data_IF_274177911160
#
_entry.id   IF_274177911160
#
_cell.length_a   1.000
_cell.length_b   1.000
_cell.length_c   1.000
_cell.angle_alpha   90.00
_cell.angle_beta   90.00
_cell.angle_gamma   90.00
#
_symmetry.space_group_name_H-M   'P 1'
#
loop_
_entity.id
_entity.type
_entity.pdbx_description
1 polymer ?
#
# COMPACT_ATOMS: atom_id res chain seq x y z
N UNK A 1 2.57 23.11 -0.19
CA UNK A 1 3.72 23.91 -0.19
C UNK A 1 4.73 22.88 -0.91
N UNK A 2 5.96 23.34 -2.05
CA UNK A 2 6.75 22.48 -2.43
C UNK A 2 8.04 22.27 -1.45
N UNK A 3 7.94 21.11 -1.96
CA UNK A 3 9.84 20.20 -1.19
C UNK A 3 11.15 20.22 -1.74
N UNK A 4 11.93 20.42 -1.58
CA UNK A 4 13.14 20.12 -2.50
C UNK A 4 13.30 18.57 -2.44
N UNK A 5 13.08 18.01 -3.85
CA UNK A 5 13.64 16.17 -3.34
C UNK A 5 15.20 16.05 -3.59
N UNK A 6 15.75 17.01 -3.56
CA UNK A 6 17.10 16.68 -3.38
C UNK A 6 17.64 16.39 -1.73
N UNK A 7 17.12 17.47 -0.68
CA UNK A 7 17.13 17.43 0.44
C UNK A 7 16.20 17.22 1.18
N UNK A 8 14.91 17.14 1.19
CA UNK A 8 13.66 17.17 1.84
C UNK A 8 13.27 18.44 2.42
N UNK A 9 13.89 19.59 2.52
CA UNK A 9 13.59 20.79 2.72
C UNK A 9 12.34 21.11 2.28
N UNK A 10 11.61 21.87 2.57
CA UNK A 10 10.73 22.96 2.63
C UNK A 10 11.06 24.11 1.80
N UNK A 11 10.66 24.71 0.46
CA UNK A 11 10.78 25.45 -0.06
C UNK A 11 9.90 26.79 0.16
N UNK A 12 9.98 28.27 0.08
CA UNK A 12 9.10 29.45 0.31
C UNK A 12 8.67 29.67 -1.54
N UNK A 13 7.80 30.24 -1.88
CA UNK A 13 7.09 30.50 -2.95
C UNK A 13 7.72 31.08 -4.26
N UNK A 14 8.53 30.38 -5.13
CA UNK A 14 9.37 31.14 -6.36
C UNK A 14 10.74 30.48 -5.94
N UNK A 15 11.41 29.94 -4.38
CA UNK A 15 12.15 29.97 -4.18
C UNK A 15 12.77 28.24 -4.96
N UNK A 16 14.45 28.30 -5.76
CA UNK A 16 15.14 27.47 -6.15
C UNK A 16 15.72 26.46 -5.32
N UNK A 17 15.82 25.24 -5.51
CA UNK A 17 16.53 24.18 -4.65
C UNK A 17 17.77 24.84 -4.85
N UNK A 18 18.97 25.04 -3.92
CA UNK A 18 20.18 25.17 -4.29
C UNK A 18 21.31 23.62 -3.64
N UNK A 19 20.64 23.14 -3.44
CA UNK A 19 20.93 21.65 -2.55
C UNK A 19 22.55 20.90 -3.81
N UNK A 20 23.52 21.02 -3.65
CA UNK A 20 25.08 20.82 -4.10
C UNK A 20 24.91 19.09 -3.92
N UNK A 21 24.43 18.34 -4.58
CA UNK A 21 24.73 16.65 -4.86
C UNK A 21 25.83 16.22 -3.57
N UNK A 22 25.29 15.67 -2.64
CA UNK A 22 25.68 14.55 -1.60
C UNK A 22 24.58 13.84 -0.97
N UNK A 23 24.28 12.46 -1.31
CA UNK A 23 23.29 11.81 -0.39
C UNK A 23 23.71 11.82 1.20
N UNK A 24 23.29 12.26 1.99
CA UNK A 24 23.84 11.33 3.61
C UNK A 24 22.97 9.79 3.31
N UNK A 25 24.18 8.62 3.51
CA UNK A 25 24.06 7.57 3.68
C UNK A 25 23.37 7.03 4.54
N UNK A 26 21.74 6.24 4.55
CA UNK A 26 21.50 6.14 5.69
C UNK A 26 22.30 4.55 6.62
N UNK A 27 22.55 5.49 7.95
CA UNK A 27 22.80 4.78 8.95
C UNK A 27 22.11 4.37 9.79
N UNK A 28 21.44 3.67 10.01
CA UNK A 28 21.03 3.10 10.87
C UNK A 28 21.40 2.80 12.32
N UNK A 29 21.06 3.42 13.31
CA UNK A 29 21.32 3.26 14.42
C UNK A 29 20.15 4.06 15.54
N UNK A 30 19.55 2.62 16.26
CA UNK A 30 19.33 2.29 17.15
C UNK A 30 19.88 3.12 18.57
N UNK A 31 19.63 3.80 19.47
CA UNK A 31 19.86 4.08 20.73
C UNK A 31 19.04 5.03 21.49
N UNK A 32 18.19 4.47 22.59
CA UNK A 32 17.73 5.06 23.32
C UNK A 32 17.85 6.12 23.79
N UNK A 33 16.31 7.07 24.42
CA UNK A 33 16.06 8.41 24.94
C UNK A 33 16.35 7.62 26.49
N UNK A 34 16.78 8.16 27.36
CA UNK A 34 16.41 8.22 28.83
C UNK A 34 15.53 9.65 29.19
N UNK A 35 14.62 9.04 29.61
CA UNK A 35 14.01 9.67 31.10
C UNK A 35 14.40 11.18 31.75
N UNK A 36 13.16 11.74 31.61
CA UNK A 36 12.96 12.92 32.85
C UNK A 36 12.19 12.55 34.38
N UNK A 37 13.18 12.59 34.92
CA UNK A 37 12.28 13.27 36.68
C UNK A 37 13.94 13.21 37.61
N UNK A 38 14.50 13.84 37.99
CA UNK A 38 15.05 13.61 39.33
C UNK A 38 14.88 15.67 39.71
N UNK A 39 14.34 15.78 41.17
CA UNK A 39 14.10 17.34 41.60
C UNK A 39 15.78 17.76 42.61
N UNK A 40 15.62 18.49 42.96
CA UNK A 40 16.77 19.61 43.14
C UNK A 40 17.42 19.56 43.93
N UNK A 41 18.48 19.26 44.21
CA UNK A 41 19.54 19.05 45.64
C UNK A 41 20.74 20.02 45.65
N UNK A 42 20.77 21.16 46.29
CA UNK A 42 21.16 21.28 47.52
C UNK A 42 23.08 21.95 47.57
N UNK A 43 23.52 22.64 47.65
CA UNK A 43 24.35 23.32 48.26
C UNK A 43 25.81 23.35 47.84
N UNK A 44 26.48 24.44 47.61
CA UNK A 44 26.93 25.36 47.98
C UNK A 44 28.30 26.07 47.92
N UNK A 45 28.56 26.90 48.31
CA UNK A 45 29.95 27.88 48.40
C UNK A 45 30.37 29.35 48.00
N UNK A 46 29.99 30.06 48.84
CA UNK A 46 30.57 31.66 48.60
C UNK A 46 31.55 31.93 49.97
N UNK A 47 32.50 32.38 49.57
CA UNK A 47 33.20 32.91 50.60
C UNK A 47 33.09 34.31 50.56
N UNK A 48 32.69 34.92 51.63
CA UNK A 48 33.02 36.09 52.17
C UNK A 48 33.01 36.29 53.42
N UNK A 49 33.99 37.52 53.56
CA UNK A 49 35.01 38.08 54.42
C UNK A 49 34.09 38.76 55.37
N UNK A 50 34.59 39.09 56.89
CA UNK A 50 34.43 40.05 57.27
C UNK A 50 33.43 40.71 58.22
N UNK A 51 33.95 40.89 59.44
CA UNK A 51 32.98 41.94 60.49
C UNK A 51 32.37 41.56 61.71
N UNK A 52 33.28 41.74 62.98
CA UNK A 52 32.48 40.95 64.29
C UNK A 52 31.34 42.42 64.00
N UNK A 53 30.59 42.01 64.87
CA UNK A 53 30.00 42.59 66.89
C UNK A 53 29.10 42.29 67.65
N UNK A 54 29.05 42.83 68.75
CA UNK A 54 29.87 42.16 69.74
C UNK A 54 28.62 41.13 70.72
N UNK A 55 29.27 40.83 72.08
CA UNK A 55 28.81 40.21 73.09
C UNK A 55 27.64 40.40 73.80
N UNK A 56 26.60 39.56 74.11
CA UNK A 56 25.84 39.63 75.56
C UNK A 56 24.72 39.09 75.65
N UNK A 57 23.86 37.67 75.35
CA UNK A 57 22.64 37.74 75.49
C UNK A 57 22.53 36.47 76.63
N UNK A 58 21.54 36.16 77.33
CA UNK A 58 21.26 34.94 78.38
C UNK A 58 21.44 34.11 77.70
N UNK A 59 21.13 32.56 78.33
CA UNK A 59 21.28 31.25 78.37
C UNK A 59 19.81 30.98 77.89
N UNK A 60 19.52 30.32 76.61
CA UNK A 60 18.42 30.00 76.52
C UNK A 60 17.63 28.84 77.38
N UNK A 61 15.91 29.13 77.24
CA UNK A 61 15.03 28.21 77.58
C UNK A 61 15.50 26.43 77.19
N UNK A 62 15.41 25.96 78.13
CA UNK A 62 15.45 24.15 77.29
C UNK A 62 13.74 24.09 77.04
N UNK A 63 14.14 23.34 75.38
CA UNK A 63 13.09 23.74 74.71
C UNK A 63 12.20 21.68 75.26
N UNK A 64 10.96 21.51 76.01
CA UNK A 64 10.15 20.86 75.78
C UNK A 64 9.92 19.69 75.32
N UNK A 65 10.32 18.89 75.01
CA UNK A 65 10.29 17.52 73.53
C UNK A 65 9.06 17.22 73.38
N UNK A 66 8.73 17.75 72.27
CA UNK A 66 7.61 17.22 71.41
C UNK A 66 8.09 16.01 70.78
N UNK A 67 6.93 15.21 71.12
CA UNK A 67 6.81 13.95 70.60
C UNK A 67 6.21 13.85 69.09
N UNK A 68 7.18 13.41 67.88
CA UNK A 68 6.87 14.12 66.52
C UNK A 68 5.98 12.56 66.55
N UNK A 69 5.09 12.40 66.10
CA UNK A 69 3.90 11.32 65.11
C UNK A 69 4.62 11.18 63.81
N UNK A 70 5.25 10.09 63.65
CA UNK A 70 5.81 9.72 62.42
C UNK A 70 4.55 9.40 61.54
N UNK A 71 3.89 9.83 60.50
CA UNK A 71 2.87 9.39 59.99
C UNK A 71 3.27 8.45 58.63
N UNK A 72 3.36 6.94 58.51
CA UNK A 72 3.91 6.77 57.12
C UNK A 72 3.95 7.60 56.35
N UNK A 73 4.69 7.68 54.94
CA UNK A 73 5.05 8.61 53.62
C UNK A 73 3.09 7.98 52.99
N UNK A 74 2.78 8.76 52.39
CA UNK A 74 1.78 8.69 52.15
C UNK A 74 2.17 8.18 50.44
N UNK A 75 1.37 6.67 50.06
CA UNK A 75 2.06 6.35 49.06
C UNK A 75 1.15 6.82 47.66
N UNK A 76 1.88 7.58 46.94
CA UNK A 76 1.75 8.57 45.52
C UNK A 76 0.38 7.81 45.13
N UNK A 77 -0.64 7.29 44.82
CA UNK A 77 -1.17 7.20 44.21
C UNK A 77 -1.74 7.24 42.52
N UNK A 78 -0.95 6.26 41.81
CA UNK A 78 -0.88 6.40 40.14
C UNK A 78 -2.51 6.52 39.79
N UNK A 79 -3.62 6.36 40.28
CA UNK A 79 -4.81 6.47 39.92
C UNK A 79 -5.18 7.48 38.61
N UNK A 80 -4.54 8.43 38.86
CA UNK A 80 -4.35 9.40 37.85
C UNK A 80 -4.07 9.17 36.43
N UNK A 81 -3.34 8.54 36.07
CA UNK A 81 -2.28 7.48 35.16
C UNK A 81 -3.44 6.85 34.96
N UNK A 82 -4.28 6.45 35.28
CA UNK A 82 -5.27 5.41 34.63
C UNK A 82 -6.03 6.09 34.01
N UNK A 83 -6.90 7.35 34.78
CA UNK A 83 -7.68 8.14 34.09
C UNK A 83 -7.62 8.72 32.83
N UNK A 84 -6.00 9.03 32.47
CA UNK A 84 -5.43 9.72 31.10
C UNK A 84 -5.43 8.73 30.13
N UNK A 85 -5.03 7.24 30.56
CA UNK A 85 -4.51 5.96 29.14
C UNK A 85 -6.09 5.51 29.08
N UNK A 86 -7.06 5.38 29.94
CA UNK A 86 -8.42 4.80 29.65
C UNK A 86 -9.24 5.68 27.91
N UNK A 87 -9.06 6.92 28.68
CA UNK A 87 -9.36 7.89 27.40
C UNK A 87 -8.59 7.53 25.77
N UNK A 88 -7.32 7.62 26.07
CA UNK A 88 -6.78 7.49 25.33
C UNK A 88 -6.79 6.15 24.09
N UNK A 89 -6.94 4.83 24.82
CA UNK A 89 -7.04 3.68 24.12
C UNK A 89 -8.42 3.65 23.65
N UNK A 90 -9.48 4.43 24.45
CA UNK A 90 -10.93 4.48 23.41
C UNK A 90 -10.72 5.21 22.37
N UNK A 91 -9.89 6.33 22.12
CA UNK A 91 -9.73 7.10 20.90
C UNK A 91 -9.29 5.87 20.02
N UNK A 92 -8.09 5.64 20.73
CA UNK A 92 -7.37 5.07 19.38
C UNK A 92 -7.90 3.74 18.92
N UNK A 93 -8.91 2.91 20.04
CA UNK A 93 -10.16 2.00 19.35
C UNK A 93 -11.17 1.96 18.43
N UNK A 94 -11.51 3.27 18.69
CA UNK A 94 -12.68 4.33 17.95
C UNK A 94 -12.09 4.47 16.39
N UNK A 95 -10.81 4.84 16.70
CA UNK A 95 -10.43 5.65 14.93
C UNK A 95 -9.92 5.09 14.45
N UNK A 96 -9.50 3.01 14.63
CA UNK A 96 -9.31 2.19 14.57
C UNK A 96 -10.20 1.64 13.71
N UNK A 97 -11.34 1.25 14.29
CA UNK A 97 -12.67 0.55 14.11
C UNK A 97 -12.91 1.18 12.90
N UNK A 98 -12.82 2.49 12.71
CA UNK A 98 -13.60 3.57 11.28
C UNK A 98 -12.99 3.36 10.16
N UNK A 99 -11.15 3.42 10.78
CA UNK A 99 -10.19 3.58 9.46
C UNK A 99 -9.69 2.40 8.76
N UNK A 100 -10.01 0.99 9.45
CA UNK A 100 -9.40 -0.15 8.89
C UNK A 100 -10.41 -1.02 7.61
N UNK A 101 -11.71 -0.18 7.80
CA UNK A 101 -12.66 -1.05 6.28
C UNK A 101 -12.78 -0.03 5.59
N UNK A 102 -12.16 1.41 5.76
CA UNK A 102 -12.14 2.22 4.68
C UNK A 102 -10.73 1.77 3.96
N UNK A 103 -9.95 1.57 4.60
CA UNK A 103 -8.57 1.40 3.83
C UNK A 103 -8.44 0.08 3.13
N UNK A 104 -9.70 -1.45 3.39
CA UNK A 104 -9.52 -2.25 3.21
C UNK A 104 -10.11 -2.42 1.44
N UNK A 105 -11.85 -1.43 1.82
CA UNK A 105 -12.47 -1.33 0.68
C UNK A 105 -11.26 -0.51 -0.65
N UNK A 106 -10.35 0.38 -0.16
CA UNK A 106 -9.74 0.77 -1.30
C UNK A 106 -8.45 0.08 -1.56
N UNK A 107 -7.86 -0.80 -0.86
CA UNK A 107 -7.31 -1.96 -1.15
C UNK A 107 -8.11 -2.43 -2.50
N UNK A 108 -9.19 -3.09 -1.85
CA UNK A 108 -9.81 -3.89 -3.30
C UNK A 108 -10.09 -3.38 -4.39
N UNK A 109 -10.45 -2.34 -4.03
CA UNK A 109 -10.67 -1.34 -5.25
C UNK A 109 -9.71 -0.70 -6.57
N UNK A 110 -8.09 -0.63 -5.88
CA UNK A 110 -6.71 -0.33 -6.18
C UNK A 110 -6.58 -1.65 -6.82
N UNK A 111 -6.86 -2.54 -6.59
CA UNK A 111 -5.96 -4.28 -6.71
C UNK A 111 -7.11 -4.48 -7.95
N UNK A 112 -8.11 -4.46 -8.42
CA UNK A 112 -9.23 -4.73 -9.56
C UNK A 112 -8.50 -3.46 -10.54
N UNK A 113 -8.68 -2.08 -10.15
CA UNK A 113 -7.81 -1.41 -11.05
C UNK A 113 -7.02 -1.76 -11.98
N UNK A 114 -5.89 -2.19 -10.73
CA UNK A 114 -4.23 -2.59 -11.53
C UNK A 114 -4.70 -4.12 -12.36
N UNK A 115 -5.33 -5.10 -12.05
CA UNK A 115 -5.57 -6.14 -12.63
C UNK A 115 -6.69 -5.70 -14.26
N UNK A 116 -7.24 -4.79 -14.21
CA UNK A 116 -7.83 -4.53 -15.10
C UNK A 116 -7.29 -3.73 -15.86
N UNK A 117 -6.08 -3.15 -15.42
CA UNK A 117 -5.11 -2.23 -16.28
C UNK A 117 -4.07 -3.09 -16.80
N UNK A 118 -3.55 -4.64 -16.28
CA UNK A 118 -3.32 -5.54 -16.77
C UNK A 118 -4.01 -5.94 -18.24
N UNK A 119 -5.19 -6.35 -17.89
CA UNK A 119 -6.24 -7.17 -19.23
C UNK A 119 -5.75 -6.03 -20.41
N UNK A 120 -6.02 -4.65 -20.34
CA UNK A 120 -5.93 -3.49 -21.36
C UNK A 120 -4.67 -3.66 -21.82
N UNK A 121 -3.62 -3.70 -21.28
CA UNK A 121 -2.03 -3.11 -21.43
C UNK A 121 -1.66 -4.84 -22.34
N UNK A 122 -2.55 -5.43 -22.30
CA UNK A 122 -2.20 -7.40 -22.85
C UNK A 122 -2.92 -6.96 -24.22
N UNK A 123 -4.44 -6.18 -24.41
CA UNK A 123 -5.12 -6.16 -25.38
C UNK A 123 -4.51 -4.94 -26.22
N UNK A 124 -3.79 -3.79 -25.58
CA UNK A 124 -2.98 -2.93 -26.92
C UNK A 124 -1.60 -4.13 -26.57
N UNK A 125 -0.69 -4.69 -26.46
CA UNK A 125 0.40 -5.20 -26.98
C UNK A 125 -0.50 -6.17 -28.14
N UNK A 126 -1.51 -6.90 -28.16
CA UNK A 126 -1.80 -7.55 -28.75
C UNK A 126 -2.55 -7.43 -29.79
N UNK A 127 -3.29 -6.02 -29.75
CA UNK A 127 -3.06 -5.09 -31.19
C UNK A 127 -2.34 -4.99 -31.95
N UNK A 128 -1.07 -4.42 -31.40
CA UNK A 128 0.27 -3.75 -31.49
C UNK A 128 0.62 -5.77 -32.56
N UNK A 129 0.91 -6.56 -31.81
CA UNK A 129 0.74 -7.76 -32.86
C UNK A 129 0.12 -8.01 -33.61
N UNK A 130 -0.80 -7.97 -33.60
CA UNK A 130 -1.98 -8.36 -34.60
C UNK A 130 -1.71 -7.47 -35.68
N UNK A 131 -1.36 -6.32 -35.81
CA UNK A 131 -1.12 -5.05 -36.43
C UNK A 131 0.42 -5.43 -37.79
N UNK A 132 1.69 -5.39 -36.90
CA UNK A 132 2.55 -6.61 -37.51
C UNK A 132 2.40 -7.98 -38.17
N UNK A 133 1.45 -9.07 -37.80
CA UNK A 133 1.13 -10.06 -38.10
C UNK A 133 0.53 -9.51 -39.60
N UNK A 134 -0.21 -8.41 -39.55
CA UNK A 134 -1.12 -7.97 -40.55
C UNK A 134 -0.21 -7.61 -41.61
N UNK A 135 0.86 -6.59 -41.83
CA UNK A 135 1.80 -6.40 -42.74
C UNK A 135 2.99 -7.06 -42.80
N UNK A 136 3.13 -8.18 -42.22
CA UNK A 136 3.66 -9.52 -42.54
C UNK A 136 2.57 -10.72 -43.45
N UNK A 137 1.22 -10.29 -43.67
CA UNK A 137 0.39 -10.66 -44.87
C UNK A 137 0.05 -11.83 -44.28
N UNK A 138 0.07 -12.26 -42.79
CA UNK A 138 -0.31 -13.67 -42.03
C UNK A 138 -2.22 -13.47 -42.07
N UNK A 139 -2.56 -14.71 -42.47
CA UNK A 139 -3.93 -14.45 -41.94
C UNK A 139 -4.42 -14.12 -40.21
N UNK A 140 -5.20 -13.01 -39.98
CA UNK A 140 -5.11 -12.65 -38.60
C UNK A 140 -6.74 -12.69 -38.92
N UNK A 141 -7.39 -13.15 -39.63
CA UNK A 141 -8.95 -13.50 -39.89
C UNK A 141 -9.38 -14.14 -39.18
N UNK A 142 -10.97 -14.00 -39.05
CA UNK A 142 -11.33 -15.13 -38.14
C UNK A 142 -12.10 -14.91 -36.61
N UNK A 143 -12.19 -15.82 -35.72
CA UNK A 143 -12.75 -15.64 -34.06
C UNK A 143 -11.99 -16.58 -33.47
N UNK A 144 -10.59 -16.26 -32.44
CA UNK A 144 -10.26 -17.32 -32.15
C UNK A 144 -9.59 -17.09 -30.71
N UNK A 145 -9.36 -17.60 -29.98
CA UNK A 145 -8.82 -17.22 -28.50
C UNK A 145 -7.30 -17.21 -28.44
N UNK A 146 -6.42 -16.80 -27.81
CA UNK A 146 -4.87 -17.19 -28.06
C UNK A 146 -5.00 -16.64 -26.37
N UNK A 147 -3.97 -17.51 -25.57
CA UNK A 147 -3.74 -17.52 -23.73
C UNK A 147 -2.32 -17.91 -24.06
N UNK A 148 -1.86 -17.27 -22.49
CA UNK A 148 -0.81 -17.66 -21.84
C UNK A 148 -0.35 -19.01 -22.12
N UNK A 149 -1.28 -19.60 -21.84
CA UNK A 149 -1.08 -21.12 -21.64
C UNK A 149 -1.11 -21.64 -23.34
N UNK A 150 -0.54 -22.20 -24.10
CA UNK A 150 -0.60 -22.57 -25.13
C UNK A 150 -1.72 -23.86 -25.54
N UNK A 151 -2.09 -24.40 -24.67
CA UNK A 151 -3.20 -25.48 -23.99
C UNK A 151 -4.35 -25.32 -24.36
N UNK A 152 -4.40 -23.80 -23.98
CA UNK A 152 -5.90 -22.60 -23.68
C UNK A 152 -6.07 -22.03 -25.29
N UNK A 153 -4.63 -22.37 -26.43
CA UNK A 153 -5.18 -21.60 -27.63
C UNK A 153 -6.39 -22.03 -28.26
N UNK A 154 -7.15 -21.41 -28.99
CA UNK A 154 -8.75 -22.50 -29.83
C UNK A 154 -8.98 -21.45 -30.85
N UNK A 155 -8.97 -22.17 -32.05
CA UNK A 155 -9.02 -21.83 -33.58
C UNK A 155 -7.84 -21.00 -34.26
N UNK A 156 -6.66 -20.85 -33.39
CA UNK A 156 -5.82 -20.06 -34.00
C UNK A 156 -5.36 -20.08 -35.74
N UNK A 157 -5.24 -19.38 -36.37
CA UNK A 157 -4.66 -18.82 -38.19
C UNK A 157 -3.57 -19.02 -37.97
N UNK A 158 -2.29 -18.70 -37.19
CA UNK A 158 -1.30 -18.30 -36.99
C UNK A 158 -0.28 -19.49 -36.71
N UNK A 159 1.03 -19.03 -36.12
CA UNK A 159 2.23 -19.17 -35.16
C UNK A 159 1.80 -18.86 -33.64
N UNK A 160 0.61 -18.96 -33.00
CA UNK A 160 0.28 -18.50 -31.87
C UNK A 160 1.48 -18.32 -30.93
N UNK A 161 2.61 -19.02 -30.92
CA UNK A 161 4.10 -18.95 -30.10
C UNK A 161 4.85 -17.84 -30.91
N UNK A 162 5.17 -17.28 -31.56
CA UNK A 162 5.33 -16.52 -32.35
C UNK A 162 4.74 -15.17 -31.82
N UNK A 163 3.09 -15.15 -31.78
CA UNK A 163 2.43 -13.78 -31.34
C UNK A 163 2.82 -13.69 -29.77
N UNK A 164 2.71 -14.66 -28.95
CA UNK A 164 3.48 -14.47 -27.88
C UNK A 164 4.65 -13.90 -27.58
N UNK A 165 5.69 -14.20 -28.23
CA UNK A 165 6.78 -14.13 -28.11
C UNK A 165 6.69 -12.25 -28.59
N UNK A 166 6.24 -11.55 -29.27
CA UNK A 166 6.33 -10.58 -29.68
C UNK A 166 5.28 -9.78 -28.78
N UNK A 167 4.29 -10.25 -28.11
CA UNK A 167 3.90 -9.67 -26.97
C UNK A 167 4.39 -9.45 -25.66
N UNK A 168 5.37 -10.01 -25.59
CA UNK A 168 6.31 -9.66 -24.39
C UNK A 168 7.50 -8.47 -24.85
N UNK A 169 7.45 -8.35 -26.23
CA UNK A 169 8.33 -6.97 -26.31
C UNK A 169 7.32 -5.91 -25.97
N UNK A 170 6.05 -5.83 -25.89
CA UNK A 170 4.99 -4.77 -25.93
C UNK A 170 4.87 -4.53 -24.89
N UNK A 171 4.72 -5.94 -23.63
CA UNK A 171 4.27 -5.84 -22.07
C UNK A 171 5.28 -6.74 -21.38
N UNK A 172 6.10 -5.98 -21.07
CA UNK A 172 7.32 -6.77 -20.23
C UNK A 172 6.94 -7.76 -18.95
N UNK A 173 5.48 -7.45 -18.49
CA UNK A 173 5.24 -8.32 -16.96
C UNK A 173 4.24 -9.30 -17.74
N UNK A 174 4.06 -10.11 -19.38
CA UNK A 174 3.63 -10.76 -19.66
C UNK A 174 3.74 -12.10 -19.31
N UNK A 175 5.15 -12.58 -18.72
CA UNK A 175 5.40 -13.72 -17.69
C UNK A 175 5.30 -13.49 -16.56
N UNK A 176 4.48 -12.35 -15.83
CA UNK A 176 3.93 -12.25 -13.94
C UNK A 176 2.77 -12.25 -14.21
N UNK A 177 2.10 -12.66 -15.51
CA UNK A 177 0.37 -12.66 -15.38
C UNK A 177 -0.29 -13.89 -16.33
N UNK A 178 -1.45 -14.46 -15.88
CA UNK A 178 -1.80 -15.51 -17.03
C UNK A 178 -3.08 -14.44 -17.00
N UNK A 179 -3.48 -15.22 -19.27
CA UNK A 179 -4.44 -14.21 -20.03
C UNK A 179 -5.21 -14.70 -20.49
N UNK A 180 -5.81 -14.72 -21.37
CA UNK A 180 -6.42 -14.91 -22.77
C UNK A 180 -7.15 -13.63 -23.20
N UNK A 181 -7.32 -13.17 -24.76
CA UNK A 181 -7.45 -12.73 -25.71
C UNK A 181 -8.16 -12.93 -27.06
N UNK A 182 -9.46 -12.54 -26.78
CA UNK A 182 -10.44 -13.50 -27.94
C UNK A 182 -10.43 -12.21 -28.94
N UNK A 183 -9.57 -12.41 -30.43
CA UNK A 183 -9.53 -11.70 -31.35
C UNK A 183 -10.84 -12.28 -32.61
N UNK A 184 -11.08 -10.70 -32.93
CA UNK A 184 -12.03 -11.17 -34.36
C UNK A 184 -11.96 -10.69 -35.26
N UNK A 185 -11.49 -11.04 -36.37
CA UNK A 185 -11.21 -10.18 -37.94
C UNK A 185 -10.02 -9.30 -37.40
N UNK A 186 -8.57 -9.99 -37.03
CA UNK A 186 -7.92 -9.12 -36.61
C UNK A 186 -7.69 -7.52 -35.82
N UNK A 187 -8.66 -7.79 -34.60
CA UNK A 187 -8.63 -6.92 -33.91
C UNK A 187 -9.17 -7.04 -31.91
N UNK A 188 -8.50 -6.75 -31.06
CA UNK A 188 -8.92 -7.96 -29.79
C UNK A 188 -10.77 -6.94 -29.28
N UNK A 189 -11.38 -7.82 -29.17
CA UNK A 189 -12.66 -7.60 -28.66
C UNK A 189 -12.62 -7.72 -27.45
N UNK A 190 -11.74 -8.64 -26.55
CA UNK A 190 -12.05 -8.92 -25.35
C UNK A 190 -10.62 -9.65 -24.97
N UNK A 191 -9.96 -9.11 -23.75
CA UNK A 191 -9.05 -9.48 -22.69
C UNK A 191 -9.14 -9.89 -21.32
N UNK A 192 -8.77 -10.83 -21.33
CA UNK A 192 -9.07 -11.50 -19.59
C UNK A 192 -7.55 -11.36 -18.64
N UNK A 193 -6.97 -11.28 -17.59
CA UNK A 193 -5.88 -11.40 -16.98
C UNK A 193 -6.02 -11.71 -15.65
N UNK A 194 -5.23 -12.50 -14.85
CA UNK A 194 -5.40 -12.90 -13.52
C UNK A 194 -3.77 -13.31 -13.50
N UNK A 195 -3.20 -13.35 -12.21
CA UNK A 195 -2.07 -13.77 -11.42
C UNK A 195 -2.05 -15.58 -11.33
N UNK A 196 -3.06 -16.17 -11.35
CA UNK A 196 -3.55 -17.35 -11.61
C UNK A 196 -4.69 -17.92 -12.74
N UNK A 197 -4.89 -19.03 -13.53
CA UNK A 197 -5.77 -19.29 -13.73
C UNK A 197 -6.69 -20.25 -13.06
N UNK A 198 -7.03 -20.27 -11.55
CA UNK A 198 -7.51 -21.17 -11.06
C UNK A 198 -8.17 -20.71 -9.33
N UNK A 199 -7.32 -19.84 -9.14
CA UNK A 199 -6.97 -19.40 -7.79
C UNK A 199 -8.24 -18.37 -7.67
N UNK A 200 -9.90 -18.48 -7.03
CA UNK A 200 -10.50 -17.58 -6.66
C UNK A 200 -10.32 -16.43 -6.02
N UNK A 201 -9.12 -16.68 -5.18
CA UNK A 201 -8.57 -14.92 -4.55
C UNK A 201 -7.79 -13.93 -5.16
N UNK A 202 -7.71 -14.09 -6.27
CA UNK A 202 -7.03 -13.38 -7.33
C UNK A 202 -8.06 -12.75 -7.97
N UNK A 203 -7.73 -11.61 -8.12
CA UNK A 203 -8.84 -10.40 -8.87
C UNK A 203 -8.12 -10.89 -10.65
N UNK A 204 -9.10 -10.92 -10.88
CA UNK A 204 -8.95 -10.96 -12.48
C UNK A 204 -9.63 -9.72 -12.92
N UNK A 205 -8.67 -9.20 -14.19
CA UNK A 205 -9.23 -7.98 -14.87
C UNK A 205 -9.65 -8.34 -16.62
N UNK A 206 -10.68 -7.59 -16.56
CA UNK A 206 -11.19 -7.66 -17.90
C UNK A 206 -11.42 -6.39 -18.93
N UNK A 207 -10.88 -6.45 -20.03
CA UNK A 207 -11.24 -5.71 -21.34
C UNK A 207 -12.28 -5.73 -22.08
N UNK A 208 -13.88 -5.34 -22.17
CA UNK A 208 -13.91 -4.19 -21.68
C UNK A 208 -14.03 -3.95 -20.37
N UNK A 209 -14.10 -2.83 -19.73
CA UNK A 209 -13.59 -3.16 -18.16
C UNK A 209 -15.74 -3.57 -17.65
N UNK A 210 -15.65 -4.25 -16.47
CA UNK A 210 -17.60 -4.19 -15.63
C UNK A 210 -17.28 -2.63 -14.96
N UNK A 211 -18.18 -2.78 -14.37
CA UNK A 211 -18.73 -1.55 -13.22
C UNK A 211 -18.14 -2.04 -11.67
N UNK A 212 -18.56 -3.26 -11.53
CA UNK A 212 -17.87 -3.98 -10.56
C UNK A 212 -17.06 -4.87 -10.28
N UNK A 213 -17.55 -5.89 -11.27
CA UNK A 213 -16.95 -7.19 -11.29
C UNK A 213 -16.45 -7.19 -12.73
N UNK A 214 -15.39 -8.28 -13.16
CA UNK A 214 -15.04 -8.15 -14.27
C UNK A 214 -16.06 -8.95 -15.43
N UNK A 215 -16.47 -8.34 -16.35
CA UNK A 215 -17.33 -9.14 -17.54
C UNK A 215 -16.78 -10.20 -17.97
N UNK A 216 -17.86 -11.39 -18.48
CA UNK A 216 -17.68 -12.28 -19.10
C UNK A 216 -18.02 -12.15 -20.62
N UNK A 217 -17.19 -12.59 -21.50
CA UNK A 217 -17.43 -12.29 -22.94
C UNK A 217 -18.68 -12.64 -23.72
N UNK A 218 -19.05 -11.79 -24.14
CA UNK A 218 -20.50 -12.51 -25.31
C UNK A 218 -20.18 -11.77 -26.45
N UNK A 219 -20.06 -12.25 -27.39
CA UNK A 219 -20.52 -12.42 -28.99
C UNK A 219 -20.87 -11.62 -29.35
N UNK A 220 -22.44 -11.18 -28.51
CA UNK A 220 -23.20 -9.94 -28.75
C UNK A 220 -23.07 -8.81 -28.23
N UNK A 221 -21.70 -8.78 -27.76
CA UNK A 221 -21.33 -7.62 -26.55
C UNK A 221 -21.85 -7.46 -25.10
N UNK A 222 -23.11 -8.16 -24.75
CA UNK A 222 -23.54 -8.24 -23.62
C UNK A 222 -23.36 -8.84 -22.96
N UNK A 223 -22.42 -9.44 -22.60
CA UNK A 223 -21.42 -9.97 -21.38
C UNK A 223 -22.00 -9.76 -20.04
N UNK A 224 -22.34 -10.89 -19.34
CA UNK A 224 -22.67 -10.99 -17.95
C UNK A 224 -21.73 -10.27 -16.57
N UNK A 225 -22.20 -10.08 -15.79
CA UNK A 225 -21.03 -10.09 -14.16
C UNK A 225 -20.13 -11.19 -14.00
N UNK A 226 -19.02 -11.70 -13.78
CA UNK A 226 -18.42 -12.74 -13.41
C UNK A 226 -18.77 -12.99 -12.15
N UNK A 227 -19.29 -13.87 -11.53
CA UNK A 227 -19.26 -13.99 -10.21
C UNK A 227 -18.13 -14.07 -9.31
N UNK A 228 -18.01 -13.91 -7.67
CA UNK A 228 -17.49 -13.68 -6.98
C UNK A 228 -16.21 -15.14 -6.78
N UNK A 229 -16.44 -16.20 -6.97
CA UNK A 229 -15.98 -17.32 -7.00
C UNK A 229 -15.49 -17.79 -8.70
N UNK A 230 -15.69 -16.86 -9.69
CA UNK A 230 -15.17 -17.34 -11.15
C UNK A 230 -14.14 -16.93 -11.29
N UNK A 231 -12.85 -17.70 -11.78
CA UNK A 231 -11.60 -18.07 -12.15
C UNK A 231 -11.20 -17.06 -13.36
N UNK A 232 -10.29 -17.04 -13.50
CA UNK A 232 -9.69 -16.96 -15.00
C UNK A 232 -10.09 -17.68 -16.10
N UNK A 233 -9.98 -19.51 -15.64
CA UNK A 233 -10.34 -20.47 -16.11
C UNK A 233 -11.71 -20.59 -16.86
N UNK A 234 -12.95 -20.30 -15.51
CA UNK A 234 -14.12 -20.30 -15.48
C UNK A 234 -14.30 -19.30 -17.02
N UNK A 235 -13.37 -17.77 -16.74
CA UNK A 235 -14.44 -17.02 -18.01
C UNK A 235 -13.99 -17.39 -19.29
N UNK A 236 -12.74 -18.32 -19.14
CA UNK A 236 -12.18 -18.96 -20.37
C UNK A 236 -13.19 -19.88 -21.15
N UNK A 237 -13.63 -20.96 -20.32
CA UNK A 237 -14.42 -21.76 -21.04
C UNK A 237 -16.09 -21.28 -21.22
N UNK A 238 -16.10 -20.21 -20.56
CA UNK A 238 -17.42 -18.91 -20.80
C UNK A 238 -17.64 -18.45 -22.51
N UNK A 239 -16.29 -17.93 -22.36
CA UNK A 239 -15.91 -17.85 -23.52
C UNK A 239 -15.80 -18.66 -25.01
N UNK A 240 -15.21 -20.11 -24.49
CA UNK A 240 -15.09 -21.10 -25.13
C UNK A 240 -16.46 -21.61 -25.63
N UNK A 241 -17.26 -21.59 -24.43
CA UNK A 241 -18.51 -21.87 -24.87
C UNK A 241 -19.72 -21.09 -26.07
N UNK A 242 -19.38 -19.71 -25.42
CA UNK A 242 -19.94 -18.95 -26.34
C UNK A 242 -19.94 -18.75 -27.94
N UNK A 243 -18.12 -19.13 -28.29
CA UNK A 243 -17.83 -19.14 -29.11
C UNK A 243 -17.61 -20.42 -30.39
N UNK A 244 -17.85 -21.78 -29.69
CA UNK A 244 -17.46 -22.63 -30.47
C UNK A 244 -18.75 -23.75 -30.23
N UNK A 245 -19.77 -23.51 -29.53
CA UNK A 245 -20.61 -24.81 -29.01
C UNK A 245 -21.84 -24.05 -29.41
N UNK A 246 -22.29 -23.19 -30.59
CA UNK A 246 -23.51 -22.82 -31.07
C UNK A 246 -23.64 -23.31 -32.58
#
# INVERSE_FOLDING_TARGET
>A
MPYCTQCGRQLAEGEKCSCTSSPPMQGSSNAQQPYINGYPQQYGQYPNNGMQPPSNYPPPYDPYPYQYISYPPEKKSNAWIWAIIIPVIFIIMVTTAILVPAVQGYRVKAAQIDANNYANDIRKAADHVLAELNEEEKNIKGLYIVSSDPESDAAVPFDAGDFRQRMKTYYSSADEVEYFVIIRNGSVEYAAAAKSWTNHSVRIGTYPYGTSNPRRYSINGYGGSAGKKDTLDTLYWYAYDEIFTE
#
